data_IF_217640024180
#
_entry.id   IF_217640024180
#
_cell.length_a   1.000
_cell.length_b   1.000
_cell.length_c   1.000
_cell.angle_alpha   90.00
_cell.angle_beta   90.00
_cell.angle_gamma   90.00
#
_symmetry.space_group_name_H-M   'P 1'
#
loop_
_entity.id
_entity.type
_entity.pdbx_description
1 polymer ?
#
# COMPACT_ATOMS: atom_id res chain seq x y z
N UNK A 1 13.92 3.97 12.66
CA UNK A 1 14.48 2.62 11.17
C UNK A 1 13.85 3.33 9.84
N UNK A 2 14.84 3.18 8.70
CA UNK A 2 14.39 3.92 7.28
C UNK A 2 13.60 3.00 7.18
N UNK A 3 12.26 3.78 6.10
CA UNK A 3 11.45 2.71 5.47
C UNK A 3 12.25 1.76 4.11
N UNK A 4 12.16 0.96 4.18
CA UNK A 4 12.58 0.23 2.59
C UNK A 4 10.97 -0.52 2.00
N UNK A 5 11.27 0.17 0.78
CA UNK A 5 9.79 -0.42 -0.20
C UNK A 5 10.53 -1.38 -1.13
N UNK A 6 9.85 -2.60 -0.91
CA UNK A 6 10.03 -3.55 -2.18
C UNK A 6 8.78 -3.66 -3.15
N UNK A 7 9.50 -3.68 -4.44
CA UNK A 7 8.40 -3.73 -5.67
C UNK A 7 8.51 -5.11 -6.05
N UNK A 8 6.72 -5.55 -6.34
CA UNK A 8 7.46 -6.82 -7.02
C UNK A 8 6.08 -7.18 -7.79
N UNK A 9 5.71 -8.16 -9.02
CA UNK A 9 4.48 -8.19 -9.40
C UNK A 9 4.17 -9.59 -9.22
N UNK A 10 2.87 -9.65 -8.99
CA UNK A 10 2.11 -11.18 -8.95
C UNK A 10 1.27 -11.16 -9.66
N UNK A 11 1.60 -11.53 -10.89
CA UNK A 11 0.55 -11.70 -12.07
C UNK A 11 0.00 -10.21 -12.62
N UNK A 12 -1.15 -9.92 -12.34
CA UNK A 12 -1.41 -8.63 -13.05
C UNK A 12 -1.93 -7.91 -11.80
N UNK A 13 -0.70 -7.81 -10.42
CA UNK A 13 -0.93 -7.35 -9.64
C UNK A 13 0.42 -6.42 -8.89
N UNK A 14 0.43 -5.10 -8.41
CA UNK A 14 1.81 -4.61 -8.14
C UNK A 14 1.58 -5.55 -6.66
N UNK A 15 2.67 -5.22 -5.97
CA UNK A 15 2.43 -5.45 -4.53
C UNK A 15 4.17 -4.95 -3.81
N UNK A 16 3.34 -3.74 -3.18
CA UNK A 16 4.60 -3.17 -2.45
C UNK A 16 4.91 -3.34 -1.14
N UNK A 17 5.39 -3.80 -0.78
CA UNK A 17 6.08 -4.43 1.09
C UNK A 17 6.94 -3.16 1.11
N UNK A 18 6.46 -2.98 2.41
CA UNK A 18 7.06 -1.67 3.31
C UNK A 18 7.16 -2.23 4.48
N UNK A 19 8.39 -1.66 5.01
CA UNK A 19 9.41 -2.49 5.88
C UNK A 19 10.19 -1.21 6.32
N UNK A 20 9.83 -1.08 8.16
CA UNK A 20 10.58 0.02 8.70
C UNK A 20 9.70 0.50 9.16
N UNK A 21 10.08 2.29 8.95
CA UNK A 21 8.93 3.29 9.73
C UNK A 21 8.18 4.07 8.42
N UNK A 22 7.41 4.52 8.63
CA UNK A 22 6.50 5.31 7.30
C UNK A 22 5.85 6.72 8.52
N UNK A 23 7.01 7.15 8.00
CA UNK A 23 6.63 8.78 9.03
C UNK A 23 7.88 10.05 8.29
N UNK A 24 7.28 11.18 9.01
CA UNK A 24 8.23 12.30 8.48
C UNK A 24 9.63 11.80 8.31
N UNK A 25 10.08 12.91 7.77
CA UNK A 25 11.51 12.94 8.02
C UNK A 25 12.74 12.32 6.40
N UNK A 26 11.74 11.79 5.68
CA UNK A 26 12.09 11.37 4.52
C UNK A 26 11.74 12.54 3.34
N UNK A 27 12.32 11.59 1.91
CA UNK A 27 11.89 12.33 1.03
C UNK A 27 10.22 12.14 1.31
N UNK A 28 9.40 12.97 0.91
CA UNK A 28 8.15 13.39 0.45
C UNK A 28 7.76 12.41 -0.93
N UNK A 29 7.00 11.67 -0.74
CA UNK A 29 6.72 11.22 -2.23
C UNK A 29 7.26 9.68 -2.90
N UNK A 30 8.09 9.07 -1.53
CA UNK A 30 9.19 7.99 -2.05
C UNK A 30 8.03 6.53 -2.52
N UNK A 31 6.94 6.89 -1.51
CA UNK A 31 6.41 5.46 -2.21
C UNK A 31 5.43 5.87 -3.05
N UNK A 32 4.60 6.71 -3.24
CA UNK A 32 3.92 7.29 -4.80
C UNK A 32 4.62 7.35 -5.32
N UNK A 33 5.84 7.36 -5.78
CA UNK A 33 7.24 7.75 -7.11
C UNK A 33 7.77 6.15 -6.96
N UNK A 34 7.60 4.90 -6.15
CA UNK A 34 8.35 3.71 -6.52
C UNK A 34 6.97 3.01 -7.08
N UNK A 35 5.33 3.41 -6.52
CA UNK A 35 4.07 3.04 -7.18
C UNK A 35 4.38 3.78 -8.54
N UNK A 36 4.23 4.40 -8.91
CA UNK A 36 4.67 4.93 -10.13
C UNK A 36 5.25 4.61 -11.22
N UNK A 37 6.26 4.44 -10.73
CA UNK A 37 7.77 3.60 -11.93
C UNK A 37 7.56 1.94 -11.76
N UNK A 38 6.49 1.13 -11.11
CA UNK A 38 6.44 -0.10 -11.19
C UNK A 38 5.41 0.47 -12.51
N UNK A 39 4.30 0.85 -12.02
CA UNK A 39 2.79 0.92 -13.06
C UNK A 39 3.49 1.51 -14.27
N UNK A 40 4.53 2.07 -14.49
CA UNK A 40 4.37 2.50 -16.14
C UNK A 40 5.56 1.36 -16.37
N UNK A 41 6.27 0.47 -15.41
CA UNK A 41 6.87 -0.62 -16.14
C UNK A 41 5.88 -1.65 -16.51
N UNK A 42 4.81 -1.99 -15.85
CA UNK A 42 3.56 -2.72 -16.52
C UNK A 42 2.58 -2.57 -16.66
N UNK A 43 2.16 -1.56 -17.43
CA UNK A 43 0.51 -0.64 -17.45
C UNK A 43 -0.41 -1.61 -17.82
N UNK A 44 -0.40 -3.38 -17.84
CA UNK A 44 -1.77 -3.82 -17.53
C UNK A 44 -1.82 -4.44 -16.11
N UNK A 45 -1.17 -3.68 -15.02
CA UNK A 45 -1.64 -3.99 -13.43
C UNK A 45 -3.09 -3.64 -13.50
N UNK A 46 -3.56 -4.60 -12.55
CA UNK A 46 -4.78 -4.90 -12.10
C UNK A 46 -5.39 -3.95 -10.94
N UNK A 47 -4.38 -3.85 -9.90
CA UNK A 47 -4.33 -3.74 -8.06
C UNK A 47 -3.32 -3.41 -7.84
N UNK A 48 -3.41 -3.14 -6.74
CA UNK A 48 -2.37 -2.85 -5.81
C UNK A 48 -2.53 -3.20 -4.64
N UNK A 49 -1.55 -4.13 -3.73
CA UNK A 49 -1.19 -4.71 -2.84
C UNK A 49 -0.61 -3.95 -2.24
N UNK A 50 -1.07 -2.83 -0.59
CA UNK A 50 0.35 -3.05 0.23
C UNK A 50 0.47 -3.92 1.47
N UNK A 51 1.91 -4.65 1.88
CA UNK A 51 1.93 -5.36 2.30
C UNK A 51 2.48 -4.80 3.82
N UNK A 52 1.92 -4.62 4.67
CA UNK A 52 2.71 -3.92 5.34
C UNK A 52 2.92 -4.30 7.12
N UNK A 53 2.82 -5.93 6.66
CA UNK A 53 3.19 -6.66 7.88
C UNK A 53 4.63 -6.17 8.75
N UNK A 54 5.58 -5.95 7.57
CA UNK A 54 7.00 -5.22 8.49
C UNK A 54 7.27 -3.92 8.41
N UNK A 55 5.77 -3.04 8.81
CA UNK A 55 5.68 -1.89 9.18
C UNK A 55 5.62 -1.62 10.44
N UNK A 56 6.84 -1.34 10.90
CA UNK A 56 6.93 -0.99 12.68
C UNK A 56 5.42 0.08 12.84
N UNK A 57 5.97 1.35 12.29
CA UNK A 57 5.31 2.70 12.84
C UNK A 57 4.60 3.42 11.70
N UNK A 58 4.14 4.48 12.19
CA UNK A 58 3.89 5.50 11.38
C UNK A 58 2.93 6.26 11.84
N UNK A 59 3.06 8.07 11.01
CA UNK A 59 2.68 9.84 11.82
C UNK A 59 1.69 9.61 11.36
N UNK A 60 1.30 10.97 11.32
CA UNK A 60 0.26 11.41 10.54
C UNK A 60 0.91 11.97 9.08
N UNK A 61 2.04 12.00 8.97
CA UNK A 61 2.61 12.14 7.68
C UNK A 61 2.70 11.10 6.77
N UNK A 62 3.01 9.69 7.04
CA UNK A 62 3.25 8.35 6.58
C UNK A 62 1.40 7.92 6.34
N UNK A 63 0.64 8.56 7.01
CA UNK A 63 -0.89 8.21 6.70
C UNK A 63 -1.23 8.89 5.25
N UNK A 64 -0.64 10.25 5.56
CA UNK A 64 -1.21 10.89 4.43
C UNK A 64 -0.43 10.49 3.28
N UNK A 65 0.67 9.68 3.27
CA UNK A 65 1.66 9.33 2.27
C UNK A 65 0.32 8.02 1.45
N UNK A 66 -0.06 6.94 2.66
CA UNK A 66 -0.84 6.37 2.11
C UNK A 66 -2.09 6.45 1.21
N UNK A 67 -3.08 7.69 1.98
CA UNK A 67 -4.16 8.14 0.99
C UNK A 67 -3.63 8.84 -0.49
N UNK A 68 -2.55 9.18 -0.87
CA UNK A 68 -2.06 9.92 -1.90
C UNK A 68 -2.26 8.64 -2.65
N UNK A 69 -1.52 7.56 -2.62
CA UNK A 69 -1.64 6.45 -3.23
C UNK A 69 -2.97 6.00 -3.53
N UNK A 70 -4.02 5.91 -2.47
CA UNK A 70 -5.03 5.32 -2.93
C UNK A 70 -5.59 6.15 -3.66
N UNK A 71 -5.38 7.55 -3.63
CA UNK A 71 -6.01 8.48 -4.56
C UNK A 71 -5.25 8.74 -5.96
N UNK A 72 -4.35 8.43 -5.91
CA UNK A 72 -4.01 8.14 -7.60
C UNK A 72 -4.10 6.88 -8.27
N UNK A 73 -3.79 5.97 -7.65
CA UNK A 73 -4.41 4.84 -7.96
C UNK A 73 -6.35 4.53 -8.35
N UNK A 74 -6.98 5.33 -7.34
CA UNK A 74 -8.63 5.57 -8.01
C UNK A 74 -8.69 6.04 -9.11
N UNK A 75 -8.01 7.17 -9.67
CA UNK A 75 -7.65 8.02 -10.61
C UNK A 75 -7.12 7.06 -11.89
N UNK A 76 -6.09 5.84 -12.10
CA UNK A 76 -5.72 5.56 -12.59
C UNK A 76 -6.98 4.10 -12.87
N UNK A 77 -8.53 3.74 -12.13
CA UNK A 77 -8.96 2.90 -12.13
C UNK A 77 -8.42 1.55 -11.88
N UNK A 78 -7.77 1.88 -10.55
CA UNK A 78 -7.15 0.60 -9.77
C UNK A 78 -7.64 0.88 -8.43
N UNK A 79 -7.56 -0.43 -7.53
CA UNK A 79 -7.83 -0.53 -6.19
C UNK A 79 -6.73 -0.65 -6.03
N UNK A 80 -6.85 -0.90 -4.27
CA UNK A 80 -5.56 -0.75 -3.75
C UNK A 80 -6.21 -1.27 -2.10
N UNK A 81 -5.17 -2.70 -2.24
CA UNK A 81 -5.56 -3.40 -0.86
C UNK A 81 -4.41 -3.43 0.28
N UNK A 82 -4.66 -3.64 1.65
CA UNK A 82 -3.84 -3.74 2.53
C UNK A 82 -3.41 -5.18 3.29
N UNK A 83 -2.59 -5.58 3.23
CA UNK A 83 -2.11 -7.09 3.66
C UNK A 83 -1.26 -6.88 4.75
N UNK A 84 -1.50 -7.46 5.91
CA UNK A 84 -0.74 -7.77 7.05
C UNK A 84 -1.11 -6.77 8.33
N UNK A 85 -1.79 -5.80 8.38
CA UNK A 85 -2.15 -4.70 9.12
C UNK A 85 -2.36 -5.06 10.59
N UNK A 86 -1.41 -4.88 11.64
CA UNK A 86 -0.97 -5.30 12.63
C UNK A 86 -2.34 -4.10 13.72
N UNK A 87 -2.61 -4.81 14.74
CA UNK A 87 -3.35 -3.80 15.57
C UNK A 87 -3.04 -2.18 16.17
N UNK A 88 -1.61 -1.72 15.81
CA UNK A 88 -1.21 -0.59 16.14
C UNK A 88 -1.63 0.32 14.92
N UNK A 89 -1.27 -0.06 13.79
CA UNK A 89 -1.66 0.77 12.35
C UNK A 89 -2.98 0.77 11.99
N UNK A 90 -3.51 -0.28 12.35
CA UNK A 90 -5.08 -0.34 12.16
C UNK A 90 -5.75 0.97 13.35
N UNK A 91 -5.32 0.98 14.91
CA UNK A 91 -5.66 1.95 15.32
C UNK A 91 -5.54 3.45 14.64
N UNK A 92 -4.36 3.64 14.29
CA UNK A 92 -4.08 4.48 13.49
C UNK A 92 -5.23 5.01 12.33
N UNK A 93 -5.30 3.93 11.54
CA UNK A 93 -6.03 4.09 10.26
C UNK A 93 -7.51 4.52 10.79
N UNK A 94 -7.87 4.04 12.10
CA UNK A 94 -9.27 3.69 11.96
C UNK A 94 -9.67 5.24 13.00
N UNK A 95 -8.58 5.83 13.74
CA UNK A 95 -8.71 7.28 14.33
C UNK A 95 -8.55 8.36 13.07
N UNK A 96 -7.76 8.25 12.36
CA UNK A 96 -7.68 9.31 10.91
C UNK A 96 -8.52 8.71 10.08
N UNK A 97 -9.49 7.85 10.29
CA UNK A 97 -10.42 7.70 9.49
C UNK A 97 -10.47 7.07 8.01
N UNK A 98 -8.87 6.79 7.88
CA UNK A 98 -8.83 6.06 6.38
C UNK A 98 -9.05 4.50 6.46
N UNK A 99 -9.00 4.09 7.33
CA UNK A 99 -9.39 2.00 7.23
C UNK A 99 -10.24 1.44 6.53
N UNK A 100 -11.25 2.42 5.91
CA UNK A 100 -12.05 2.00 4.76
C UNK A 100 -11.83 2.43 3.49
N UNK A 101 -11.06 3.08 3.41
CA UNK A 101 -10.03 3.48 2.11
C UNK A 101 -9.61 1.84 0.87
N UNK A 102 -9.36 0.98 2.45
CA UNK A 102 -8.21 -0.08 1.95
C UNK A 102 -8.69 -1.83 2.11
N UNK A 103 -9.35 -2.44 1.12
CA UNK A 103 -9.65 -3.23 1.44
C UNK A 103 -8.31 -4.10 2.49
N UNK A 104 -8.92 -4.71 3.41
CA UNK A 104 -7.97 -5.54 4.92
C UNK A 104 -8.07 -7.05 4.63
N UNK A 105 -6.94 -7.29 4.46
CA UNK A 105 -6.43 -9.09 4.71
C UNK A 105 -5.52 -9.44 5.22
N UNK A 106 -5.42 -10.37 5.78
CA UNK A 106 -4.82 -10.83 6.78
C UNK A 106 -3.20 -11.30 6.03
N UNK A 107 -3.09 -11.50 5.10
CA UNK A 107 -1.84 -11.67 4.55
C UNK A 107 -1.84 -11.44 2.94
N UNK A 108 -0.68 -11.66 2.28
CA UNK A 108 -0.19 -10.86 1.06
C UNK A 108 -1.24 -11.73 0.18
N UNK A 109 -0.90 -12.64 0.15
CA UNK A 109 -1.96 -14.34 -0.69
C UNK A 109 -3.56 -13.95 -0.96
N UNK A 110 -3.81 -13.41 0.35
CA UNK A 110 -5.80 -13.34 0.23
C UNK A 110 -5.61 -12.02 -0.80
N UNK A 111 -5.07 -11.27 -0.11
CA UNK A 111 -4.93 -9.56 -0.69
C UNK A 111 -5.02 -10.20 -2.44
N UNK A 112 -3.71 -10.78 -3.06
CA UNK A 112 -3.48 -11.13 -4.36
C UNK A 112 -4.62 -11.73 -4.61
N UNK A 113 -5.11 -12.74 -3.85
CA UNK A 113 -6.44 -13.80 -4.78
C UNK A 113 -7.71 -12.75 -4.95
N UNK A 114 -7.64 -11.56 -4.03
CA UNK A 114 -9.10 -11.05 -4.01
C UNK A 114 -8.99 -10.54 -5.47
N UNK A 115 -7.84 -10.21 -6.20
CA UNK A 115 -7.93 -9.33 -7.51
C UNK A 115 -8.22 -10.33 -8.50
N UNK A 116 -6.89 -11.33 -8.48
CA UNK A 116 -7.65 -12.30 -9.18
C UNK A 116 -8.73 -12.92 -9.36
N UNK A 117 -9.77 -12.84 -8.49
CA UNK A 117 -10.93 -13.44 -8.72
C UNK A 117 -11.78 -12.57 -9.34
N UNK A 118 -11.48 -11.19 -9.87
CA UNK A 118 -12.14 -10.42 -10.48
C UNK A 118 -12.27 -10.45 -12.39
N UNK A 119 -11.38 -11.58 -12.35
CA UNK A 119 -10.92 -11.60 -13.95
C UNK A 119 -12.02 -12.06 -14.59
#
# INVERSE_FOLDING_TARGET
MALDIKTRHSGEVLVLELIGDLRAGRPLGTLLAAAETALAAKPETAGIVLNVAGLFTSDSAGIAELVQLFTVAKKKGLSVAMAGAGKRLMDVLTITRVNTFFAQFADEAGAVGHFAKKG
#
